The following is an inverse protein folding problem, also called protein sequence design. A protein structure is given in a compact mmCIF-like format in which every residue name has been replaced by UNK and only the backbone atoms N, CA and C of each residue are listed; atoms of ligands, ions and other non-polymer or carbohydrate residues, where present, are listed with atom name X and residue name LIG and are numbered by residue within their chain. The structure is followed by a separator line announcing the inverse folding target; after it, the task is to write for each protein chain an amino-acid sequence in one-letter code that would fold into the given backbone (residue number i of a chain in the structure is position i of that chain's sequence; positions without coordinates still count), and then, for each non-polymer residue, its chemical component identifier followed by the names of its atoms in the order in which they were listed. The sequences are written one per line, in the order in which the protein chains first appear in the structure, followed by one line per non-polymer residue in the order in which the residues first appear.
data_IF_571981491317
#
_entry.id   IF_571981491317
#
_cell.length_a   1.000
_cell.length_b   1.000
_cell.length_c   1.000
_cell.angle_alpha   90.00
_cell.angle_beta   90.00
_cell.angle_gamma   90.00
#
_symmetry.space_group_name_H-M   'P 1'
#
loop_
_entity.id
_entity.type
_entity.pdbx_description
1 polymer ?
#
# COMPACT_ATOMS: atom_id res chain seq x y z
N UNK A 1 -13.39 -1.91 9.04
CA UNK A 1 -12.98 -0.58 9.32
C UNK A 1 -13.81 -0.20 7.92
N UNK A 2 -14.45 1.06 7.79
CA UNK A 2 -15.01 1.78 6.97
C UNK A 2 -14.47 2.98 6.82
N UNK A 3 -14.49 3.84 5.72
CA UNK A 3 -14.01 5.00 5.13
C UNK A 3 -15.35 6.07 4.68
N UNK A 4 -15.30 7.35 5.08
CA UNK A 4 -16.10 7.84 5.01
C UNK A 4 -15.64 9.12 4.17
N UNK A 5 -15.14 9.06 2.43
CA UNK A 5 -14.75 10.38 2.03
C UNK A 5 -15.30 11.66 2.17
N UNK A 6 -17.28 11.98 2.94
CA UNK A 6 -17.66 13.28 2.62
C UNK A 6 -17.18 13.60 3.81
N UNK A 7 -17.80 12.69 5.13
CA UNK A 7 -16.69 13.32 6.37
C UNK A 7 -15.21 13.04 6.41
N UNK A 8 -14.38 12.83 6.03
CA UNK A 8 -12.85 12.27 6.11
C UNK A 8 -12.77 11.58 6.82
N UNK A 9 -13.82 10.58 7.71
CA UNK A 9 -13.89 10.00 8.67
C UNK A 9 -13.61 8.21 8.72
N UNK A 10 -12.73 7.96 9.39
CA UNK A 10 -12.31 6.69 9.13
C UNK A 10 -13.17 5.66 10.45
N UNK A 11 -14.02 4.94 10.09
CA UNK A 11 -14.59 4.22 11.27
C UNK A 11 -13.89 2.66 11.49
N UNK A 12 -13.94 2.62 12.95
CA UNK A 12 -13.65 0.92 13.25
C UNK A 12 -14.52 0.50 14.16
N UNK A 13 -15.25 -0.73 13.28
CA UNK A 13 -16.37 -1.15 13.58
C UNK A 13 -16.23 -2.33 14.32
N UNK A 14 -16.41 -3.14 15.57
CA UNK A 14 -16.35 -4.27 16.17
C UNK A 14 -17.25 -5.20 15.67
N UNK A 15 -17.40 -6.61 15.28
CA UNK A 15 -17.86 -7.21 14.85
C UNK A 15 -17.95 -8.40 15.93
N UNK A 16 -18.91 -8.80 16.66
CA UNK A 16 -19.02 -9.60 17.88
C UNK A 16 -20.09 -10.67 17.04
N UNK A 17 -20.03 -11.78 17.12
CA UNK A 17 -20.07 -13.28 17.17
C UNK A 17 -20.71 -14.24 18.23
N UNK A 18 -22.07 -14.04 18.80
CA UNK A 18 -22.27 -14.99 19.64
C UNK A 18 -22.64 -16.45 19.41
N UNK A 19 -22.37 -17.19 19.72
CA UNK A 19 -22.35 -18.46 19.12
C UNK A 19 -23.63 -19.05 19.89
N UNK A 20 -23.67 -18.54 20.95
CA UNK A 20 -24.72 -19.78 22.17
C UNK A 20 -25.82 -18.93 22.10
N UNK A 21 -26.15 -17.72 21.58
CA UNK A 21 -27.40 -16.98 20.84
C UNK A 21 -27.84 -17.21 19.18
N UNK A 22 -26.82 -17.85 18.47
CA UNK A 22 -26.65 -17.78 17.13
C UNK A 22 -27.10 -16.10 16.95
N UNK A 23 -26.03 -15.32 17.22
CA UNK A 23 -26.40 -13.55 17.08
C UNK A 23 -25.20 -12.99 16.66
N UNK A 24 -25.15 -12.28 15.30
CA UNK A 24 -23.67 -11.30 15.19
C UNK A 24 -24.61 -9.92 15.26
N UNK A 25 -24.12 -9.13 16.20
CA UNK A 25 -23.66 -7.78 16.08
C UNK A 25 -22.46 -6.95 16.16
N UNK A 26 -22.70 -5.92 15.22
CA UNK A 26 -21.83 -5.28 14.70
C UNK A 26 -21.92 -3.96 15.38
N UNK A 27 -21.06 -3.25 16.13
CA UNK A 27 -20.91 -2.25 16.78
C UNK A 27 -20.22 -1.13 16.15
N UNK A 28 -19.92 0.08 16.34
CA UNK A 28 -19.15 1.27 16.30
C UNK A 28 -18.28 1.55 17.42
N UNK A 29 -17.45 1.43 17.28
CA UNK A 29 -16.07 1.54 18.68
C UNK A 29 -15.96 3.11 18.88
N UNK A 30 -14.72 3.71 17.42
CA UNK A 30 -14.38 4.52 17.33
C UNK A 30 -13.78 5.30 15.77
N UNK A 31 -13.85 6.38 15.79
CA UNK A 31 -13.72 7.27 14.61
C UNK A 31 -12.72 8.07 14.54
N UNK A 32 -11.70 8.34 13.58
CA UNK A 32 -10.71 8.91 13.54
C UNK A 32 -10.64 9.92 11.93
N UNK A 33 -10.46 11.21 11.80
CA UNK A 33 -10.52 11.83 11.36
C UNK A 33 -8.91 11.60 10.40
N UNK A 34 -9.44 11.57 8.60
CA UNK A 34 -8.53 11.26 7.97
C UNK A 34 -8.62 11.60 6.31
N UNK A 35 -8.15 12.79 6.03
CA UNK A 35 -8.44 13.95 4.84
C UNK A 35 -7.83 13.48 3.94
N UNK A 36 -8.14 11.67 3.97
CA UNK A 36 -7.35 10.91 2.61
C UNK A 36 -8.73 10.36 1.44
N UNK A 37 -8.27 10.53 0.00
CA UNK A 37 -9.31 10.56 -0.64
C UNK A 37 -9.10 8.55 -0.93
N UNK A 38 -10.62 8.43 -1.12
CA UNK A 38 -10.99 6.96 -0.62
C UNK A 38 -10.65 5.45 -1.57
N UNK A 39 -10.23 6.08 -2.66
CA UNK A 39 -9.10 5.12 -3.56
C UNK A 39 -7.90 4.84 -3.05
N UNK A 40 -7.48 5.56 -2.13
CA UNK A 40 -5.79 5.42 -1.97
C UNK A 40 -6.07 4.93 -0.12
N UNK A 41 -6.97 4.72 0.26
CA UNK A 41 -6.92 4.15 1.22
C UNK A 41 -6.71 2.86 1.53
N UNK A 42 -5.29 2.68 2.40
CA UNK A 42 -5.17 0.88 2.85
C UNK A 42 -4.80 0.86 4.13
N UNK A 43 -5.06 -0.53 4.37
CA UNK A 43 -4.98 -1.04 5.61
C UNK A 43 -4.40 -2.31 5.71
N UNK A 44 -2.61 -2.44 6.67
CA UNK A 44 -2.09 -2.98 6.68
C UNK A 44 -2.22 -3.91 7.84
N UNK A 45 -2.31 -5.12 7.92
CA UNK A 45 -2.94 -6.32 9.02
C UNK A 45 -1.69 -6.38 10.13
N UNK A 46 -0.44 -6.28 9.22
CA UNK A 46 0.56 -7.10 9.24
C UNK A 46 1.23 -6.99 10.95
N UNK A 47 0.86 -5.74 11.62
CA UNK A 47 1.26 -5.65 13.05
C UNK A 47 0.10 -5.60 13.81
N UNK A 48 -1.05 -6.53 13.53
CA UNK A 48 -2.01 -6.84 14.49
C UNK A 48 -1.64 -8.03 15.94
N UNK A 49 -0.53 -8.57 15.79
CA UNK A 49 0.15 -9.31 16.87
C UNK A 49 0.40 -8.17 17.96
N UNK A 50 0.98 -6.75 17.39
CA UNK A 50 1.94 -6.11 18.20
C UNK A 50 0.72 -4.65 18.81
N UNK A 51 -0.86 -5.14 18.97
CA UNK A 51 -1.66 -3.95 19.19
C UNK A 51 -1.81 -3.39 17.73
N UNK A 52 -1.36 -3.27 17.03
CA UNK A 52 -1.44 -2.37 16.20
C UNK A 52 -2.10 -2.49 14.24
N UNK A 53 -2.79 -1.84 14.00
CA UNK A 53 -3.04 -1.93 12.73
C UNK A 53 -2.41 -0.69 11.90
N UNK A 54 -1.56 -0.67 10.50
CA UNK A 54 -1.35 0.46 9.77
C UNK A 54 -2.24 1.13 8.96
N UNK A 55 -2.71 2.35 8.94
CA UNK A 55 -3.21 2.87 7.79
C UNK A 55 -2.89 3.53 7.02
N UNK A 56 -2.73 3.82 5.58
CA UNK A 56 -2.05 4.36 4.62
C UNK A 56 -3.20 5.05 3.63
N UNK A 57 -2.54 6.49 3.54
CA UNK A 57 -3.77 7.19 2.15
C UNK A 57 -3.21 8.08 2.14
N UNK A 58 -3.74 9.10 0.71
CA UNK A 58 -2.97 9.82 0.24
C UNK A 58 -4.13 11.14 -0.34
N UNK A 59 -3.24 12.38 0.06
CA UNK A 59 -4.52 13.70 0.54
C UNK A 59 -5.06 14.29 -1.28
N UNK A 60 -4.67 13.39 -2.04
CA UNK A 60 -5.23 13.61 -3.10
C UNK A 60 -4.57 12.45 -4.62
N UNK A 61 -5.01 12.49 -5.36
CA UNK A 61 -4.59 11.68 -6.63
C UNK A 61 -3.96 12.57 -7.94
N UNK A 62 -3.31 14.04 -7.53
CA UNK A 62 -2.67 14.75 -8.43
C UNK A 62 -1.53 15.17 -7.63
N UNK A 63 -0.58 16.13 -8.74
CA UNK A 63 0.60 16.72 -8.09
C UNK A 63 0.27 17.21 -6.62
N UNK A 64 1.39 16.94 -5.79
CA UNK A 64 1.00 17.31 -4.50
C UNK A 64 1.02 16.70 -3.31
N UNK A 65 0.43 15.20 -3.68
CA UNK A 65 -0.28 14.18 -2.87
C UNK A 65 0.60 14.14 -1.41
N UNK A 66 0.08 14.07 -0.33
CA UNK A 66 1.07 13.88 1.19
C UNK A 66 0.39 12.23 1.61
N UNK A 67 1.54 11.68 1.84
CA UNK A 67 1.31 10.25 1.89
C UNK A 67 0.95 10.71 3.90
N UNK A 68 -0.36 9.70 4.25
CA UNK A 68 -0.73 9.85 5.50
C UNK A 68 -0.72 8.40 6.29
N UNK A 69 0.29 8.33 7.24
CA UNK A 69 0.19 7.18 7.65
C UNK A 69 -0.22 7.43 9.20
N UNK A 70 -1.13 6.19 10.03
CA UNK A 70 -1.72 6.03 11.22
C UNK A 70 -1.24 4.71 11.96
N UNK A 71 -0.66 4.33 12.96
CA UNK A 71 -0.73 3.48 13.61
C UNK A 71 -1.78 3.47 14.45
N UNK A 72 -3.39 2.54 14.47
CA UNK A 72 -4.37 2.43 15.27
C UNK A 72 -4.57 1.77 15.88
N UNK A 73 -4.81 1.37 17.14
CA UNK A 73 -5.08 -0.42 17.98
C UNK A 73 -5.99 -1.21 16.96
N UNK A 74 -5.44 -2.28 16.93
CA UNK A 74 -5.95 -3.50 16.37
C UNK A 74 -7.86 -3.66 17.01
N UNK A 75 -7.14 -3.75 18.15
CA UNK A 75 -9.03 -4.42 18.79
C UNK A 75 -9.08 -2.74 19.09
N UNK A 76 -10.68 -2.29 18.65
CA UNK A 76 -11.09 -1.02 18.94
C UNK A 76 -11.56 -0.57 20.45
N UNK A 77 -11.29 -2.30 21.06
CA UNK A 77 -11.64 -1.58 22.55
C UNK A 77 -10.49 -1.46 23.78
N UNK A 78 -9.22 -2.18 22.78
CA UNK A 78 -7.88 -1.39 23.53
C UNK A 78 -7.78 0.13 24.00
N UNK A 79 -7.40 0.14 25.28
CA UNK A 79 -6.91 1.08 25.79
C UNK A 79 -5.62 1.41 25.75
N UNK A 80 -5.35 0.34 26.11
CA UNK A 80 -3.30 0.26 26.11
C UNK A 80 -2.34 0.86 25.16
N UNK A 81 -2.79 0.77 23.42
CA UNK A 81 -2.52 1.17 22.49
C UNK A 81 -2.95 2.35 22.30
N UNK A 82 -1.97 4.05 22.28
CA UNK A 82 -2.44 4.83 21.85
C UNK A 82 -2.12 5.11 20.71
N UNK A 83 -3.27 5.88 19.51
CA UNK A 83 -2.84 6.03 18.74
C UNK A 83 -1.67 6.82 17.88
N UNK A 84 -1.07 6.67 16.97
CA UNK A 84 0.38 7.16 16.39
C UNK A 84 0.05 7.76 15.58
N UNK A 85 0.63 9.19 14.69
CA UNK A 85 0.36 10.03 13.86
C UNK A 85 1.83 10.06 13.48
N UNK A 86 2.05 9.35 11.89
CA UNK A 86 3.74 9.70 11.32
C UNK A 86 3.82 10.76 10.50
N UNK A 87 2.91 11.59 10.39
CA UNK A 87 2.99 12.46 9.02
C UNK A 87 3.81 13.28 9.24
N UNK A 88 4.78 14.02 10.12
CA UNK A 88 5.91 14.77 9.92
C UNK A 88 6.73 13.62 9.79
N UNK A 89 6.99 12.18 10.23
CA UNK A 89 7.82 11.39 9.93
C UNK A 89 7.95 10.96 8.36
N UNK A 90 6.66 10.90 7.62
CA UNK A 90 6.57 10.70 6.64
C UNK A 90 7.26 12.17 5.31
N UNK A 91 6.69 13.08 6.44
CA UNK A 91 7.50 14.56 5.45
C UNK A 91 9.20 14.73 5.45
N UNK A 92 9.80 14.32 6.81
CA UNK A 92 11.01 13.72 6.83
C UNK A 92 11.38 12.22 5.60
N UNK A 93 10.84 11.83 5.37
CA UNK A 93 11.58 10.52 4.89
C UNK A 93 11.19 10.98 2.93
N UNK A 94 9.97 11.17 2.84
CA UNK A 94 9.89 12.13 1.43
C UNK A 94 11.18 12.92 1.18
N UNK A 95 11.77 13.63 2.38
CA UNK A 95 13.03 14.75 1.45
C UNK A 95 14.16 14.01 1.79
N UNK A 96 13.98 12.72 2.45
CA UNK A 96 15.43 12.05 2.22
C UNK A 96 15.56 11.22 0.85
N UNK A 97 14.09 10.82 0.58
CA UNK A 97 13.78 9.83 -0.84
C UNK A 97 14.47 11.19 -1.87
N UNK A 98 14.07 12.52 -1.67
CA UNK A 98 13.97 13.58 -3.02
C UNK A 98 15.73 13.81 -3.19
N UNK A 99 16.48 13.78 -2.31
CA UNK A 99 17.92 13.77 -2.11
C UNK A 99 18.37 12.43 -2.80
N UNK A 100 17.96 11.61 -3.11
CA UNK A 100 18.40 10.31 -4.23
C UNK A 100 18.46 10.61 -5.27
N UNK A 101 20.04 10.01 -5.82
CA UNK A 101 20.38 10.84 -7.55
C UNK A 101 18.61 10.08 -8.63
N UNK A 102 18.41 9.17 -8.19
CA UNK A 102 16.88 8.24 -8.80
C UNK A 102 15.81 8.88 -8.24
N UNK A 103 14.71 9.47 -9.32
CA UNK A 103 13.19 10.11 -9.19
C UNK A 103 12.80 8.45 -8.33
N UNK A 104 12.93 9.00 -7.11
CA UNK A 104 12.34 7.50 -5.96
C UNK A 104 10.79 8.67 -5.52
N UNK A 105 10.13 7.80 -5.49
CA UNK A 105 8.60 8.10 -4.76
C UNK A 105 8.62 7.02 -3.75
N UNK A 106 7.67 6.96 -2.97
CA UNK A 106 6.86 6.16 -1.84
C UNK A 106 5.90 5.48 -2.53
N UNK A 107 5.94 4.52 -2.66
CA UNK A 107 5.19 3.50 -3.42
C UNK A 107 3.51 4.10 -2.86
N UNK A 108 2.64 4.80 -3.76
CA UNK A 108 1.48 5.49 -3.59
C UNK A 108 0.11 4.67 -2.59
N UNK A 109 0.38 3.29 -3.43
CA UNK A 109 -1.05 2.47 -3.04
C UNK A 109 -0.26 0.95 -1.77
N UNK A 110 0.68 1.03 -1.89
CA UNK A 110 1.44 0.48 -0.97
C UNK A 110 0.77 -0.04 0.04
N UNK A 111 0.95 -1.26 0.86
CA UNK A 111 0.36 -1.38 1.75
C UNK A 111 1.61 -1.18 3.04
N UNK A 112 1.56 -0.10 3.76
CA UNK A 112 2.37 0.13 5.42
C UNK A 112 2.71 -0.89 5.39
N UNK A 113 3.75 -1.59 5.77
CA UNK A 113 4.47 -2.45 6.40
C UNK A 113 4.71 -2.21 7.91
N UNK A 114 4.35 -3.22 9.13
CA UNK A 114 4.77 -2.40 10.34
C UNK A 114 5.27 -3.70 11.23
N UNK A 115 6.40 -3.56 11.75
CA UNK A 115 6.67 -4.89 12.84
C UNK A 115 7.43 -4.16 14.21
N UNK A 116 7.84 -4.93 14.83
CA UNK A 116 8.44 -4.48 16.78
C UNK A 116 9.44 -3.12 16.49
N UNK A 117 10.09 -3.30 15.02
CA UNK A 117 11.48 -1.79 15.36
C UNK A 117 10.42 -0.81 14.48
N UNK A 118 9.74 -1.21 13.68
CA UNK A 118 8.72 0.12 12.75
C UNK A 118 8.07 -0.03 11.62
N UNK A 119 7.98 0.80 11.48
CA UNK A 119 7.13 0.84 10.01
C UNK A 119 7.81 1.22 8.81
N UNK A 120 7.59 0.21 8.00
CA UNK A 120 8.60 0.19 6.30
C UNK A 120 7.60 0.37 4.81
N UNK A 121 8.06 0.99 4.27
CA UNK A 121 7.55 1.65 3.34
C UNK A 121 8.36 1.30 1.88
N UNK A 122 7.59 0.64 0.85
CA UNK A 122 8.48 0.27 -0.43
C UNK A 122 8.20 1.79 -1.23
N UNK A 123 9.21 1.91 -1.80
CA UNK A 123 9.52 2.97 -2.69
C UNK A 123 9.05 2.40 -4.27
N UNK A 124 9.16 3.50 -5.46
CA UNK A 124 8.63 2.96 -6.66
C UNK A 124 10.08 3.70 -7.45
N UNK A 125 10.38 3.88 -8.21
CA UNK A 125 11.28 4.84 -9.01
C UNK A 125 10.27 4.98 -10.83
N UNK A 126 10.98 6.49 -10.83
CA UNK A 126 9.97 6.67 -12.47
C UNK A 126 10.82 6.39 -13.22
N UNK A 127 10.06 5.40 -14.37
CA UNK A 127 10.57 4.84 -15.73
C UNK A 127 8.97 5.52 -16.67
N UNK A 128 9.81 6.27 -17.20
CA UNK A 128 8.96 7.19 -17.94
C UNK A 128 7.72 7.65 -17.81
N UNK A 129 6.62 7.20 -18.16
CA UNK A 129 4.82 7.69 -17.33
C UNK A 129 4.15 6.61 -16.67
N UNK A 130 5.35 5.38 -16.26
CA UNK A 130 5.05 4.62 -15.32
C UNK A 130 5.81 4.67 -13.92
N UNK A 131 5.37 3.91 -12.66
CA UNK A 131 6.33 3.65 -11.59
C UNK A 131 6.62 2.36 -11.31
N UNK A 132 7.78 1.90 -10.86
CA UNK A 132 8.11 0.50 -11.04
C UNK A 132 9.18 0.70 -9.43
N UNK A 133 7.90 -0.40 -8.84
CA UNK A 133 8.94 -1.17 -7.60
C UNK A 133 10.87 -0.88 -7.87
N UNK A 134 11.03 -0.39 -6.23
CA UNK A 134 12.71 -0.24 -6.49
C UNK A 134 12.89 -1.47 -5.85
N UNK A 135 13.87 -1.80 -5.98
CA UNK A 135 14.20 -3.52 -4.64
C UNK A 135 15.36 -3.11 -4.02
N UNK A 136 16.12 -1.93 -4.21
CA UNK A 136 17.54 -1.83 -3.06
C UNK A 136 17.25 -0.96 -2.28
N UNK A 137 16.18 -0.66 -2.57
CA UNK A 137 15.68 0.37 -1.14
C UNK A 137 14.47 0.44 -0.76
N UNK A 138 14.00 0.23 0.95
CA UNK A 138 13.21 0.74 1.57
C UNK A 138 13.14 2.00 2.41
N UNK A 139 12.26 2.42 2.40
CA UNK A 139 11.62 3.89 3.37
C UNK A 139 11.53 3.50 4.55
N UNK A 140 12.21 3.68 5.54
CA UNK A 140 11.58 3.36 7.37
C UNK A 140 11.60 4.41 8.30
N UNK A 141 10.80 3.90 9.14
CA UNK A 141 11.01 4.71 10.60
C UNK A 141 11.06 3.74 11.61
N UNK A 142 11.81 3.88 12.02
CA UNK A 142 12.25 2.72 13.21
C UNK A 142 11.69 3.60 14.98
N UNK A 143 10.93 2.25 15.53
CA UNK A 143 10.76 3.47 17.14
C UNK A 143 12.17 3.35 17.84
N UNK A 144 12.11 4.43 18.51
CA UNK A 144 13.66 4.52 19.02
C UNK A 144 13.02 4.01 20.56
N UNK A 145 13.93 3.40 21.28
CA UNK A 145 13.60 3.03 22.89
C UNK A 145 13.28 4.66 24.12
N UNK A 146 13.48 5.55 23.59
CA UNK A 146 13.15 6.41 24.23
C UNK A 146 11.38 7.40 24.02
N UNK A 147 10.95 6.32 22.79
CA UNK A 147 9.89 7.16 22.49
C UNK A 147 9.74 8.32 21.29
N UNK A 148 11.35 8.35 20.03
CA UNK A 148 11.26 9.07 19.51
C UNK A 148 10.97 8.01 18.40
N UNK A 149 11.47 8.77 17.17
CA UNK A 149 11.32 8.28 15.47
C UNK A 149 12.62 8.18 14.95
N UNK A 150 13.33 7.73 14.48
CA UNK A 150 14.54 7.45 13.11
C UNK A 150 14.18 6.83 11.80
N UNK A 151 14.08 8.28 11.49
CA UNK A 151 13.80 8.30 9.79
C UNK A 151 15.20 7.79 8.89
N UNK A 152 14.79 7.04 8.02
CA UNK A 152 15.86 6.75 7.53
C UNK A 152 15.36 5.46 6.19
N UNK A 153 16.59 5.79 5.14
CA UNK A 153 16.62 4.81 3.99
C UNK A 153 17.26 3.52 4.02
N UNK A 154 17.09 2.22 3.99
CA UNK A 154 17.63 1.14 4.15
C UNK A 154 18.22 0.39 2.98
N UNK A 155 19.60 0.26 2.18
CA UNK A 155 19.52 -1.01 1.62
C UNK A 155 19.20 -2.00 1.44
N UNK A 156 18.52 -2.67 0.55
CA UNK A 156 18.06 -4.13 0.30
C UNK A 156 19.04 -4.76 -0.83
N UNK A 157 19.58 -6.00 -0.35
CA UNK A 157 20.19 -6.47 -1.36
C UNK A 157 19.37 -7.02 -2.11
N UNK A 158 19.23 -6.78 -3.19
CA UNK A 158 18.70 -6.75 -4.58
C UNK A 158 19.07 -7.90 -5.54
N UNK A 159 20.17 -8.65 -4.97
CA UNK A 159 21.01 -9.29 -6.15
C UNK A 159 19.45 -10.63 -7.33
N UNK A 160 19.25 -11.25 -6.61
CA UNK A 160 17.79 -11.92 -6.87
C UNK A 160 16.96 -10.93 -7.72
N UNK A 161 16.66 -9.82 -7.43
CA UNK A 161 15.86 -9.15 -8.84
C UNK A 161 16.47 -8.38 -9.72
N UNK A 162 17.66 -8.70 -10.09
CA UNK A 162 18.25 -8.20 -10.90
C UNK A 162 18.00 -8.24 -12.59
N UNK A 163 17.35 -9.57 -12.66
CA UNK A 163 17.18 -10.08 -13.95
C UNK A 163 15.75 -10.07 -13.96
N UNK A 164 15.20 -10.05 -12.85
CA UNK A 164 13.33 -9.22 -13.41
C UNK A 164 12.96 -7.89 -13.82
N UNK A 165 12.36 -8.34 -14.88
CA UNK A 165 11.82 -6.89 -15.91
C UNK A 165 11.39 -5.99 -15.19
N UNK A 166 11.39 -4.29 -15.84
CA UNK A 166 10.60 -3.29 -15.07
C UNK A 166 9.30 -3.81 -15.55
N UNK A 167 8.79 -4.40 -16.51
CA UNK A 167 7.17 -4.73 -16.73
C UNK A 167 7.13 -5.23 -15.47
N UNK A 168 7.61 -6.48 -14.61
CA UNK A 168 7.40 -7.03 -13.97
C UNK A 168 7.16 -6.63 -12.82
N UNK A 169 8.28 -5.61 -12.33
CA UNK A 169 8.18 -4.62 -11.06
C UNK A 169 7.21 -3.47 -11.05
N UNK A 170 6.68 -3.22 -12.57
CA UNK A 170 5.13 -2.27 -12.34
C UNK A 170 4.49 -2.52 -11.49
N UNK A 171 4.33 -1.20 -10.83
CA UNK A 171 3.51 -1.51 -9.38
C UNK A 171 2.13 -1.38 -9.93
N UNK A 172 1.76 -1.13 -11.06
CA UNK A 172 0.32 -1.09 -11.64
C UNK A 172 -0.25 -2.50 -11.81
N UNK A 173 0.84 -3.90 -12.14
CA UNK A 173 0.56 -4.83 -12.18
C UNK A 173 0.28 -5.42 -10.55
N UNK A 174 0.61 -5.24 -9.70
CA UNK A 174 0.51 -5.47 -8.39
C UNK A 174 -0.97 -5.58 -7.85
N UNK A 175 -1.09 -6.90 -7.52
CA UNK A 175 -2.58 -7.21 -7.50
C UNK A 175 -2.41 -7.30 -5.85
N UNK A 176 -1.55 -8.10 -5.39
CA UNK A 176 -1.63 -7.88 -3.76
C UNK A 176 -0.29 -7.62 -2.94
N UNK A 177 -0.58 -7.15 -2.25
CA UNK A 177 0.84 -6.92 -1.33
C UNK A 177 0.35 -7.48 -0.01
N UNK A 178 1.01 -8.21 0.79
CA UNK A 178 0.49 -9.35 2.47
C UNK A 178 2.01 -9.30 3.04
N UNK A 179 1.92 -9.09 4.55
CA UNK A 179 2.82 -9.21 5.31
C UNK A 179 2.52 -10.02 6.40
N UNK A 180 3.72 -10.73 6.96
CA UNK A 180 3.50 -11.56 7.83
C UNK A 180 4.74 -11.89 8.39
N UNK A 181 4.71 -11.20 9.85
CA UNK A 181 5.61 -11.29 11.14
C UNK A 181 6.92 -9.89 10.01
N UNK A 182 8.28 -11.01 9.97
CA UNK A 182 9.45 -9.70 9.23
C UNK A 182 9.29 -10.16 7.22
N UNK A 183 8.35 -10.44 7.37
CA UNK A 183 8.43 -10.44 5.94
C UNK A 183 7.29 -10.26 5.23
N UNK A 184 7.35 -9.93 3.64
CA UNK A 184 6.26 -9.39 3.16
C UNK A 184 6.51 -9.58 1.62
N UNK A 185 5.21 -10.02 1.04
CA UNK A 185 4.88 -10.83 -0.09
C UNK A 185 4.04 -9.67 -1.10
N UNK A 186 4.99 -9.45 -2.58
CA UNK A 186 4.29 -8.48 -3.38
C UNK A 186 4.03 -9.74 -4.52
N UNK A 187 2.76 -9.57 -5.18
CA UNK A 187 2.18 -10.56 -6.17
C UNK A 187 1.22 -9.27 -7.39
N UNK A 188 2.06 -9.49 -9.11
CA UNK A 188 1.87 -9.14 -10.05
C UNK A 188 0.97 -10.18 -10.48
N UNK A 189 0.26 -9.48 -11.38
CA UNK A 189 -0.47 -10.33 -12.49
C UNK A 189 -0.21 -9.40 -13.43
N UNK A 190 0.59 -9.68 -14.34
CA UNK A 190 1.70 -9.32 -15.42
C UNK A 190 0.80 -9.65 -16.72
N UNK A 191 0.06 -8.69 -17.68
CA UNK A 191 -0.32 -9.37 -18.83
C UNK A 191 0.89 -10.00 -19.56
N UNK A 192 0.34 -10.63 -20.88
CA UNK A 192 1.60 -11.43 -21.79
C UNK A 192 2.01 -10.16 -22.63
N UNK A 193 2.98 -10.33 -22.73
CA UNK A 193 3.61 -9.40 -23.76
C UNK A 193 2.91 -8.81 -24.90
N UNK A 194 2.97 -7.48 -25.57
CA UNK A 194 2.30 -7.39 -26.51
C UNK A 194 3.18 -7.78 -28.20
N UNK A 195 4.15 -8.19 -28.01
CA UNK A 195 4.57 -9.05 -28.79
C UNK A 195 4.41 -10.65 -29.25
N UNK A 196 3.90 -11.14 -27.81
CA UNK A 196 3.95 -12.30 -27.22
C UNK A 196 2.35 -13.02 -28.84
N UNK A 197 2.97 -14.00 -29.40
CA UNK A 197 1.56 -14.49 -30.51
C UNK A 197 0.27 -14.48 -30.06
N UNK A 198 -0.32 -14.35 -28.73
CA UNK A 198 -1.38 -14.79 -28.50
C UNK A 198 -2.02 -12.96 -28.70
N UNK A 199 -1.57 -11.98 -28.86
CA UNK A 199 -1.94 -10.83 -29.30
C UNK A 199 -2.15 -10.36 -30.66
N UNK A 200 -0.69 -11.39 -31.62
CA UNK A 200 -1.58 -11.29 -32.64
C UNK A 200 -2.44 -11.95 -33.33
N UNK A 201 -2.43 -13.20 -32.96
CA UNK A 201 -3.85 -13.64 -32.72
C UNK A 201 -5.09 -13.15 -32.58
N UNK A 202 -5.41 -12.34 -31.28
CA UNK A 202 -6.98 -12.07 -30.94
C UNK A 202 -6.74 -10.48 -32.23
N UNK A 203 -5.71 -10.00 -32.46
CA UNK A 203 -5.60 -8.36 -33.61
C UNK A 203 -6.05 -9.35 -34.84
N UNK A 204 -5.71 -10.24 -35.61
CA UNK A 204 -6.10 -11.25 -36.36
C UNK A 204 -7.84 -11.37 -36.33
N UNK A 205 -8.26 -12.04 -35.46
CA UNK A 205 -9.54 -12.64 -34.83
C UNK A 205 -10.69 -11.26 -34.96
N UNK A 206 -10.12 -10.45 -34.12
CA UNK A 206 -11.19 -9.01 -34.15
C UNK A 206 -10.73 -8.59 -35.59
N UNK A 207 -10.09 -8.68 -36.22
CA UNK A 207 -10.28 -8.37 -37.90
C UNK A 207 -10.73 -8.75 -38.47
N UNK A 208 -11.30 -9.82 -38.43
CA UNK A 208 -11.57 -10.97 -39.19
C UNK A 208 -13.22 -10.87 -39.18
N UNK A 209 -13.70 -10.78 -37.58
CA UNK A 209 -15.10 -10.53 -37.09
C UNK A 209 -15.36 -9.20 -37.25
N UNK A 210 -14.22 -8.03 -37.04
CA UNK A 210 -14.80 -6.73 -37.77
C UNK A 210 -15.66 -7.14 -39.04
N UNK A 211 -14.94 -7.75 -40.78
CA UNK A 211 -15.03 -7.70 -41.52
C UNK A 211 -16.30 -8.75 -42.07
N UNK A 212 -16.68 -9.36 -41.39
CA UNK A 212 -17.66 -10.31 -41.41
C UNK A 212 -19.07 -9.69 -41.25
N UNK A 213 -18.71 -8.74 -39.71
CA UNK A 213 -20.12 -7.70 -39.37
C UNK A 213 -20.01 -7.28 -40.17
N UNK A 214 -19.37 -6.45 -41.42
CA UNK A 214 -19.45 -5.00 -42.49
C UNK A 214 -20.25 -5.82 -43.39
N UNK A 215 -20.71 -7.17 -43.94
CA UNK A 215 -20.83 -7.68 -45.36
C UNK A 215 -22.42 -8.56 -44.72
N UNK A 216 -22.24 -8.14 -43.79
CA UNK A 216 -23.82 -8.30 -42.88
C UNK A 216 -24.57 -7.27 -42.83
#
# INVERSE_FOLDING_TARGET
MTFDQQLNLLTQNLLIIDKAKAKTTCEMKRNWKFDAIQRSVKIGLGGAALGYIAVGGMTSAELGEILMVRLLPADPRSLRHPPINLDSQIGQLETLIKQQPTDLFIWPLSTVMLNSKGVYLPLARRYGQTLVFDSSLVGAIEFMPDGNFDVKLIDVDDSEMRDVSERELCINFVSMMAQRGRSAWITSIVPADPSHWRWKLQKIAVSICRFAARLN
#
